data_IF_388039704885
#
_entry.id   IF_388039704885
#
_cell.length_a   1.000
_cell.length_b   1.000
_cell.length_c   1.000
_cell.angle_alpha   90.00
_cell.angle_beta   90.00
_cell.angle_gamma   90.00
#
_symmetry.space_group_name_H-M   'P 1'
#
loop_
_entity.id
_entity.type
_entity.pdbx_description
1 polymer ?
#
# COMPACT_ATOMS: atom_id res chain seq x y z
N UNK A 1 24.63 20.10 2.59
CA UNK A 1 23.10 20.18 2.14
C UNK A 1 22.59 20.15 3.62
N UNK A 2 22.19 21.45 4.16
CA UNK A 2 21.69 21.23 5.77
C UNK A 2 20.07 20.37 5.56
N UNK A 3 19.70 19.97 6.71
CA UNK A 3 18.64 19.00 7.19
C UNK A 3 17.25 19.66 6.04
N UNK A 4 17.32 20.87 6.46
CA UNK A 4 16.19 21.78 5.38
C UNK A 4 16.15 21.82 4.11
N UNK A 5 17.54 21.38 3.27
CA UNK A 5 17.32 21.56 2.23
C UNK A 5 17.44 19.98 1.61
N UNK A 6 17.72 19.35 2.07
CA UNK A 6 17.30 17.92 2.08
C UNK A 6 15.87 16.93 2.53
N UNK A 7 15.31 18.25 3.41
CA UNK A 7 14.02 17.79 3.63
C UNK A 7 13.25 18.36 1.97
N UNK A 8 13.01 19.53 1.41
CA UNK A 8 12.60 20.18 0.45
C UNK A 8 13.23 19.36 -0.33
N UNK A 9 14.35 18.60 -0.81
CA UNK A 9 14.45 18.25 -2.18
C UNK A 9 13.58 16.84 -2.03
N UNK A 10 13.60 16.17 -0.95
CA UNK A 10 12.60 14.91 -1.01
C UNK A 10 11.20 15.43 -0.67
N UNK A 11 10.73 16.16 -0.19
CA UNK A 11 9.24 16.81 -0.56
C UNK A 11 8.91 17.12 -2.33
N UNK A 12 9.68 17.47 -2.71
CA UNK A 12 9.68 18.14 -4.10
C UNK A 12 9.71 17.16 -5.32
N UNK A 13 10.78 15.92 -4.97
CA UNK A 13 10.70 15.15 -5.78
C UNK A 13 9.59 13.64 -5.02
N UNK A 14 9.10 13.92 -4.04
CA UNK A 14 7.56 12.82 -3.61
C UNK A 14 6.38 13.31 -4.48
N UNK A 15 6.26 14.95 -5.18
CA UNK A 15 5.39 15.30 -6.48
C UNK A 15 5.15 14.60 -7.60
N UNK A 16 6.66 13.96 -7.74
CA UNK A 16 6.96 13.22 -9.00
C UNK A 16 7.93 12.20 -8.69
N UNK A 17 7.81 11.24 -8.41
CA UNK A 17 9.01 10.34 -7.55
C UNK A 17 9.67 9.50 -9.36
N UNK A 18 10.57 9.89 -9.72
CA UNK A 18 11.35 9.24 -11.09
C UNK A 18 13.19 8.91 -10.28
N UNK A 19 13.07 7.77 -10.08
CA UNK A 19 14.48 6.95 -9.93
C UNK A 19 14.63 7.60 -8.05
N UNK A 20 16.02 7.17 -7.62
CA UNK A 20 16.17 7.34 -6.46
C UNK A 20 15.84 8.40 -5.88
N UNK A 21 15.33 8.83 -4.17
CA UNK A 21 15.49 9.95 -3.59
C UNK A 21 16.52 10.91 -3.69
N UNK A 22 16.61 12.39 -3.63
CA UNK A 22 17.57 12.66 -3.72
C UNK A 22 18.53 12.53 -1.93
N UNK A 23 19.91 12.47 -2.24
CA UNK A 23 20.49 12.65 -1.20
C UNK A 23 21.21 13.59 -0.33
N UNK A 24 21.30 13.93 0.99
CA UNK A 24 21.75 14.67 1.60
C UNK A 24 21.69 14.48 3.12
N UNK A 25 22.77 15.45 3.86
CA UNK A 25 23.23 15.66 4.96
C UNK A 25 22.14 15.98 5.71
N UNK A 26 21.90 16.01 6.88
CA UNK A 26 21.47 16.23 8.49
C UNK A 26 21.88 17.20 9.11
N UNK A 27 22.72 18.20 8.73
CA UNK A 27 23.30 19.55 9.17
C UNK A 27 21.87 20.14 9.36
N UNK A 28 22.42 20.80 11.02
CA UNK A 28 21.83 21.88 11.19
C UNK A 28 20.13 20.96 11.68
N UNK A 29 20.04 19.90 11.93
CA UNK A 29 18.89 19.17 11.83
C UNK A 29 18.09 19.85 13.07
N UNK A 30 18.33 20.35 14.24
CA UNK A 30 17.70 21.20 14.86
C UNK A 30 16.77 22.36 14.23
N UNK A 31 17.14 22.64 13.05
CA UNK A 31 16.15 23.30 12.28
C UNK A 31 14.71 23.04 11.64
N UNK A 32 15.21 21.56 11.83
CA UNK A 32 13.50 20.85 11.24
C UNK A 32 12.38 20.77 12.88
N UNK A 33 12.90 21.14 14.37
CA UNK A 33 11.74 21.56 15.18
C UNK A 33 11.17 22.28 14.99
N UNK A 34 11.68 23.70 14.02
CA UNK A 34 10.86 24.94 13.91
C UNK A 34 11.07 25.43 12.04
N UNK A 35 10.63 24.08 11.70
CA UNK A 35 10.45 24.22 9.89
C UNK A 35 10.12 25.36 9.75
N UNK A 36 10.65 25.96 8.75
CA UNK A 36 10.25 27.51 7.44
C UNK A 36 8.92 27.44 7.07
N UNK A 37 8.06 28.38 7.02
CA UNK A 37 7.06 28.45 6.08
C UNK A 37 6.89 27.40 4.86
N UNK A 38 7.69 28.33 4.21
CA UNK A 38 8.27 27.00 2.56
C UNK A 38 8.36 25.30 2.93
N UNK A 39 8.72 24.99 3.95
CA UNK A 39 8.53 23.39 3.76
C UNK A 39 7.89 22.86 4.47
N UNK A 40 6.98 23.31 5.30
CA UNK A 40 4.62 23.51 5.65
C UNK A 40 4.06 23.46 4.58
N UNK A 41 4.60 24.58 3.67
CA UNK A 41 3.71 24.26 2.55
C UNK A 41 3.67 23.52 1.55
N UNK A 42 5.31 23.10 1.43
CA UNK A 42 5.63 21.84 0.54
C UNK A 42 4.94 20.72 1.05
N UNK A 43 5.03 20.22 2.43
CA UNK A 43 4.09 19.18 2.77
C UNK A 43 2.64 19.00 2.90
N UNK A 44 1.91 20.63 2.78
CA UNK A 44 0.65 20.27 2.31
C UNK A 44 0.52 20.35 0.81
N UNK A 45 1.52 20.63 0.32
CA UNK A 45 1.10 20.35 -1.39
C UNK A 45 1.50 19.04 -1.50
N UNK A 46 2.36 18.27 -1.22
CA UNK A 46 2.58 16.49 -1.15
C UNK A 46 1.41 16.15 -0.59
N UNK A 47 1.10 16.07 0.39
CA UNK A 47 -0.24 15.56 1.14
C UNK A 47 -1.45 15.69 0.06
N UNK A 48 -1.63 17.25 -0.52
CA UNK A 48 -2.91 17.51 -1.15
C UNK A 48 -2.83 16.34 -2.31
N UNK A 49 -1.71 16.71 -3.31
CA UNK A 49 -1.64 15.75 -4.41
C UNK A 49 -1.75 14.47 -4.00
N UNK A 50 -0.70 13.83 -3.36
CA UNK A 50 -1.12 12.36 -2.67
C UNK A 50 -2.80 12.17 -2.39
N UNK A 51 -3.24 13.04 -2.05
CA UNK A 51 -4.54 12.40 -1.95
C UNK A 51 -5.85 12.21 -2.80
N UNK A 52 -4.90 13.06 -3.71
CA UNK A 52 -5.64 13.80 -5.20
C UNK A 52 -5.73 12.57 -5.95
N UNK A 53 -3.94 11.90 -6.12
CA UNK A 53 -3.52 10.40 -6.78
C UNK A 53 -4.36 9.26 -6.32
N UNK A 54 -4.83 9.15 -4.79
CA UNK A 54 -5.21 8.24 -4.17
C UNK A 54 -6.98 8.20 -4.32
N UNK A 55 -7.51 9.52 -4.91
CA UNK A 55 -8.73 9.37 -5.16
C UNK A 55 -9.50 9.79 -3.50
N UNK A 56 -8.70 10.08 -2.64
CA UNK A 56 -9.29 10.84 -1.30
C UNK A 56 -9.73 12.17 -1.22
N UNK A 57 -11.03 12.55 -0.98
CA UNK A 57 -11.59 13.85 -1.56
C UNK A 57 -11.17 14.70 -0.10
N UNK A 58 -11.18 15.59 -0.58
CA UNK A 58 -11.38 16.70 1.38
C UNK A 58 -12.54 16.79 1.32
N UNK A 59 -13.75 16.46 0.60
CA UNK A 59 -15.30 16.81 1.29
C UNK A 59 -15.79 15.49 2.40
N UNK A 60 -15.12 14.10 2.26
CA UNK A 60 -15.33 12.71 2.50
C UNK A 60 -14.40 12.57 3.63
N UNK A 61 -13.55 13.41 4.00
CA UNK A 61 -12.59 13.60 5.16
C UNK A 61 -13.53 14.16 6.18
N UNK A 62 -14.04 13.58 7.65
CA UNK A 62 -14.58 14.19 8.29
C UNK A 62 -13.69 15.41 8.66
N UNK A 63 -14.63 16.56 9.03
CA UNK A 63 -14.09 17.99 9.07
C UNK A 63 -13.45 18.34 10.31
N UNK A 64 -13.68 17.48 11.04
CA UNK A 64 -12.80 17.00 12.87
C UNK A 64 -11.88 17.15 12.48
N UNK A 65 -10.98 16.66 11.12
CA UNK A 65 -9.48 15.99 10.56
C UNK A 65 -9.09 16.52 9.58
N UNK A 66 -9.98 17.62 9.06
CA UNK A 66 -9.41 18.78 7.95
C UNK A 66 -8.75 20.12 8.45
N UNK A 67 -9.29 20.40 9.81
CA UNK A 67 -8.95 21.97 10.31
C UNK A 67 -7.42 21.20 11.03
N UNK A 68 -6.94 20.84 11.13
CA UNK A 68 -5.90 20.27 12.34
C UNK A 68 -4.37 20.34 11.10
N UNK A 69 -3.33 21.49 12.00
CA UNK A 69 -2.41 21.40 10.51
C UNK A 69 -1.53 20.17 10.63
N UNK A 70 -0.94 19.84 9.18
CA UNK A 70 0.15 18.51 9.25
C UNK A 70 0.74 18.39 10.61
N UNK A 71 1.22 17.48 11.26
CA UNK A 71 1.90 17.31 12.06
C UNK A 71 3.24 17.38 11.34
N UNK A 72 4.76 17.76 11.84
CA UNK A 72 6.19 17.92 11.28
C UNK A 72 6.53 16.57 11.02
N UNK A 73 5.74 15.75 11.32
CA UNK A 73 6.54 13.91 10.77
C UNK A 73 6.58 13.56 9.16
N UNK A 74 5.47 14.33 8.38
CA UNK A 74 5.88 14.25 7.22
C UNK A 74 7.21 15.06 6.33
N UNK A 75 8.08 15.99 7.61
CA UNK A 75 9.03 16.76 7.40
C UNK A 75 10.37 15.65 8.25
N UNK A 76 10.32 15.43 9.27
CA UNK A 76 11.27 14.23 9.73
C UNK A 76 11.61 13.07 8.55
N UNK A 77 10.56 12.43 8.27
CA UNK A 77 10.54 11.45 7.13
C UNK A 77 11.21 11.80 6.06
N UNK A 78 11.06 12.99 5.12
CA UNK A 78 11.43 13.43 4.23
C UNK A 78 12.76 13.67 4.46
N UNK A 79 13.47 14.26 5.76
CA UNK A 79 14.94 14.33 5.72
C UNK A 79 15.46 12.97 6.28
N UNK A 80 14.85 11.97 7.01
CA UNK A 80 15.00 10.66 6.98
C UNK A 80 15.13 9.61 5.48
N UNK A 81 14.47 9.83 4.70
CA UNK A 81 14.75 9.43 3.27
C UNK A 81 15.75 10.19 2.64
N UNK A 82 15.97 11.43 2.59
CA UNK A 82 17.17 11.81 2.06
C UNK A 82 18.35 11.60 2.98
N UNK A 83 18.50 11.34 3.79
CA UNK A 83 19.84 11.23 4.77
C UNK A 83 20.29 9.40 4.39
N UNK A 84 18.97 8.44 4.37
CA UNK A 84 19.04 7.03 3.95
C UNK A 84 19.96 6.61 3.13
N UNK A 85 19.67 7.72 1.82
CA UNK A 85 19.97 7.40 0.71
C UNK A 85 21.77 7.55 0.69
N UNK A 86 22.37 7.97 1.82
CA UNK A 86 23.85 8.30 2.11
C UNK A 86 24.10 7.25 2.98
N UNK A 87 24.88 6.34 2.35
CA UNK A 87 25.76 5.02 3.20
C UNK A 87 26.15 5.60 4.59
N UNK A 88 26.73 6.91 4.92
CA UNK A 88 27.09 7.65 6.29
C UNK A 88 26.04 7.88 7.03
N UNK A 89 25.21 7.87 6.85
CA UNK A 89 23.76 8.52 7.71
C UNK A 89 22.74 7.51 8.28
N UNK A 90 22.63 6.11 7.41
CA UNK A 90 21.73 5.25 7.64
C UNK A 90 21.13 4.98 8.72
N UNK A 91 22.01 5.25 9.91
CA UNK A 91 21.50 5.21 12.00
C UNK A 91 20.91 6.14 11.93
N UNK A 92 21.56 7.33 12.23
CA UNK A 92 20.59 8.97 12.34
C UNK A 92 19.21 9.27 10.90
N UNK A 93 19.34 8.36 10.29
CA UNK A 93 18.01 8.25 9.70
C UNK A 93 17.04 7.54 10.37
N UNK A 94 17.53 6.31 10.33
CA UNK A 94 16.70 5.33 11.36
C UNK A 94 16.54 6.00 12.63
N UNK A 95 17.25 6.66 13.33
CA UNK A 95 16.55 7.30 14.39
C UNK A 95 15.61 8.48 14.39
N UNK A 96 15.92 8.92 13.24
CA UNK A 96 14.86 10.11 12.56
C UNK A 96 13.42 9.59 12.23
N UNK A 97 13.20 8.46 11.82
CA UNK A 97 11.68 7.12 11.76
C UNK A 97 11.74 7.20 12.87
N UNK A 98 12.41 6.47 14.15
CA UNK A 98 11.76 6.45 15.14
C UNK A 98 11.45 7.39 16.56
N UNK A 99 11.40 8.59 15.95
CA UNK A 99 10.83 9.88 16.69
C UNK A 99 9.79 9.95 16.07
N UNK A 100 9.54 9.94 14.93
CA UNK A 100 8.36 9.90 14.28
C UNK A 100 7.47 9.20 14.82
N UNK A 101 7.58 7.57 15.06
CA UNK A 101 6.50 7.09 15.73
C UNK A 101 5.97 7.22 17.06
N UNK A 102 7.20 7.68 18.01
CA UNK A 102 7.24 8.00 19.20
C UNK A 102 6.27 8.86 19.59
N UNK A 103 6.22 10.09 18.83
CA UNK A 103 5.52 11.54 18.56
C UNK A 103 4.14 11.24 18.57
N UNK A 104 3.23 10.41 17.65
CA UNK A 104 2.37 11.09 17.00
C UNK A 104 1.57 9.28 17.01
N UNK A 105 0.91 8.72 18.13
CA UNK A 105 -0.35 7.42 17.97
C UNK A 105 -1.05 8.46 16.97
N UNK A 106 -0.61 7.80 15.41
CA UNK A 106 -1.14 8.66 14.85
C UNK A 106 -2.60 9.35 14.59
N UNK A 107 -2.67 10.63 14.82
CA UNK A 107 -3.88 11.12 14.89
C UNK A 107 -4.77 11.97 13.47
N UNK A 108 -5.15 10.62 13.13
CA UNK A 108 -6.40 11.05 12.80
C UNK A 108 -6.41 11.09 10.88
N UNK A 109 -5.70 12.46 10.72
CA UNK A 109 -6.17 13.16 9.52
C UNK A 109 -5.50 12.50 7.94
N UNK A 110 -6.42 12.34 7.61
CA UNK A 110 -6.19 11.65 5.87
C UNK A 110 -5.09 12.03 5.33
N UNK A 111 -4.89 13.40 5.30
CA UNK A 111 -3.79 14.15 4.59
C UNK A 111 -3.03 13.67 4.50
N UNK A 112 -2.27 13.63 6.42
CA UNK A 112 -1.13 13.34 6.72
C UNK A 112 -0.74 12.28 6.51
N UNK A 113 -1.69 10.73 6.21
CA UNK A 113 -1.60 9.45 6.09
C UNK A 113 -1.27 9.74 4.38
N UNK A 114 -1.90 10.18 3.98
CA UNK A 114 -1.51 10.28 2.20
C UNK A 114 0.02 11.07 1.97
N UNK A 115 0.36 11.87 2.85
CA UNK A 115 1.47 12.89 2.70
C UNK A 115 2.72 11.93 2.88
N UNK A 116 2.66 10.63 4.15
CA UNK A 116 3.72 9.94 4.20
C UNK A 116 3.80 8.58 3.64
N UNK A 117 2.26 8.48 3.10
CA UNK A 117 2.70 7.38 2.06
C UNK A 117 3.24 7.94 0.45
N UNK A 118 3.39 9.09 0.15
CA UNK A 118 3.39 10.13 -0.78
C UNK A 118 4.83 9.73 -0.74
N UNK A 119 5.49 10.08 0.43
CA UNK A 119 7.39 10.06 0.95
C UNK A 119 7.46 8.12 0.97
N UNK A 120 7.24 7.35 1.67
CA UNK A 120 7.55 6.17 2.04
C UNK A 120 7.12 4.88 0.64
N UNK A 121 6.24 5.27 0.38
CA UNK A 121 5.78 4.31 -0.82
C UNK A 121 6.80 4.44 -2.30
N UNK A 122 7.59 5.19 -2.78
CA UNK A 122 8.51 5.14 -3.78
C UNK A 122 9.13 5.04 -3.53
N UNK A 123 9.88 5.24 -1.87
CA UNK A 123 11.41 5.63 -1.58
C UNK A 123 11.71 4.17 -1.10
N UNK A 124 10.78 2.90 -1.18
CA UNK A 124 11.03 2.04 -0.37
C UNK A 124 11.89 0.32 -0.84
N UNK A 125 11.96 1.33 -2.95
CA UNK A 125 13.00 0.58 -3.69
C UNK A 125 14.04 0.81 -3.80
N UNK A 126 14.05 1.89 -3.18
CA UNK A 126 15.74 2.76 -3.08
C UNK A 126 16.82 3.12 -2.01
N UNK A 127 16.07 2.59 -0.62
CA UNK A 127 16.11 2.72 0.46
C UNK A 127 16.86 1.60 1.48
N UNK A 128 17.86 0.99 2.13
CA UNK A 128 18.68 -0.16 2.50
C UNK A 128 17.24 -0.54 3.69
N UNK A 129 16.79 -1.91 3.28
CA UNK A 129 15.97 -2.66 3.35
C UNK A 129 15.67 -2.37 4.92
N UNK A 130 17.09 -2.34 5.95
CA UNK A 130 16.68 -1.81 7.46
C UNK A 130 15.93 -0.50 7.53
N UNK A 131 16.28 0.11 7.16
CA UNK A 131 15.58 1.43 6.70
C UNK A 131 13.96 0.89 5.96
N UNK A 132 13.85 0.39 5.15
CA UNK A 132 12.62 0.74 4.57
C UNK A 132 11.74 -0.40 5.91
N UNK A 133 12.25 -1.32 6.58
CA UNK A 133 11.49 -1.57 7.35
C UNK A 133 10.95 -0.70 8.35
N UNK A 134 11.53 -0.07 8.81
CA UNK A 134 11.46 1.16 10.27
C UNK A 134 10.30 2.36 9.27
N UNK A 135 10.55 2.37 8.10
CA UNK A 135 9.56 3.64 7.21
C UNK A 135 8.33 3.35 7.50
N UNK A 136 7.90 1.24 6.75
CA UNK A 136 6.73 0.74 7.14
C UNK A 136 5.92 0.93 8.32
N UNK A 137 6.89 1.17 9.62
CA UNK A 137 6.39 1.16 10.73
C UNK A 137 5.71 2.83 10.84
N UNK A 138 5.83 3.27 10.31
CA UNK A 138 5.53 4.87 10.07
C UNK A 138 5.16 5.02 8.73
N UNK A 139 4.27 4.60 8.27
CA UNK A 139 3.55 4.84 7.38
C UNK A 139 2.16 3.92 6.92
N UNK A 140 1.29 3.70 7.82
CA UNK A 140 0.29 3.12 8.37
C UNK A 140 -0.30 2.60 6.57
N UNK A 141 -0.17 3.94 5.58
CA UNK A 141 -1.11 3.49 4.92
C UNK A 141 -0.72 2.64 3.79
N UNK A 142 0.94 3.14 3.46
CA UNK A 142 1.75 2.19 2.96
C UNK A 142 1.67 0.66 3.29
N UNK A 143 1.90 0.50 4.57
CA UNK A 143 1.69 -1.03 4.95
C UNK A 143 0.19 -1.64 4.67
N UNK A 144 -0.91 -0.70 4.30
CA UNK A 144 -2.28 -1.08 3.97
C UNK A 144 -2.01 -1.37 2.26
N UNK A 145 -1.32 -0.57 1.24
CA UNK A 145 -1.33 -0.81 0.04
C UNK A 145 -0.69 -1.28 -0.18
N UNK A 146 0.65 -1.78 -0.03
CA UNK A 146 1.50 -2.33 0.05
C UNK A 146 2.27 -3.68 0.71
N UNK A 147 2.58 -4.00 1.96
CA UNK A 147 2.89 -4.76 2.95
C UNK A 147 3.17 -3.89 4.02
N UNK A 148 2.67 -4.61 5.19
CA UNK A 148 3.17 -3.71 6.36
C UNK A 148 4.55 -4.46 7.46
N UNK A 149 4.91 -4.22 8.14
CA UNK A 149 6.15 -3.84 8.93
C UNK A 149 5.81 -5.66 9.89
N UNK A 150 6.26 -6.77 9.84
CA UNK A 150 6.84 -7.98 10.50
C UNK A 150 5.74 -7.30 11.90
N UNK A 151 5.09 -8.13 11.85
CA UNK A 151 4.27 -8.18 13.43
C UNK A 151 2.95 -7.08 13.28
N UNK A 152 3.04 -6.23 12.44
CA UNK A 152 2.29 -4.75 12.43
C UNK A 152 0.86 -5.19 11.46
N UNK A 153 0.66 -6.49 11.11
CA UNK A 153 -0.27 -6.82 10.00
C UNK A 153 -1.90 -6.71 10.94
N UNK A 154 -1.83 -6.65 12.21
CA UNK A 154 -3.29 -6.89 12.42
C UNK A 154 -3.38 -5.01 12.64
N UNK A 155 -2.74 -3.93 12.98
CA UNK A 155 -3.07 -2.73 12.74
C UNK A 155 -2.83 -2.31 11.40
N UNK A 156 -2.34 -3.05 10.42
CA UNK A 156 -2.51 -2.53 9.11
C UNK A 156 -4.15 -2.84 9.01
N UNK A 157 -4.82 -3.88 9.48
CA UNK A 157 -5.80 -4.73 8.88
C UNK A 157 -6.83 -3.43 9.77
N UNK A 158 -6.47 -3.00 10.95
CA UNK A 158 -7.54 -2.75 11.96
C UNK A 158 -7.95 -1.04 10.82
N UNK A 159 -6.54 -0.72 9.72
CA UNK A 159 -6.58 0.61 9.27
C UNK A 159 -7.42 0.42 7.66
N UNK A 160 -7.43 -0.96 7.34
CA UNK A 160 -7.87 -1.25 6.17
C UNK A 160 -9.40 -1.26 6.19
N UNK A 161 -9.75 -1.89 7.24
CA UNK A 161 -11.42 -1.88 7.80
C UNK A 161 -11.74 -0.47 7.64
N UNK A 162 -11.17 0.30 8.62
CA UNK A 162 -11.84 2.12 8.33
C UNK A 162 -11.68 2.45 7.37
N UNK A 163 -10.85 2.15 6.46
CA UNK A 163 -10.83 2.49 4.58
C UNK A 163 -12.07 2.46 4.23
N UNK A 164 -12.48 0.75 4.07
CA UNK A 164 -13.39 0.19 3.93
C UNK A 164 -14.52 0.40 4.27
N UNK A 165 -14.90 1.21 5.38
CA UNK A 165 -15.89 2.26 6.06
C UNK A 165 -16.01 3.36 5.23
N UNK A 166 -15.41 4.10 4.32
CA UNK A 166 -15.37 5.11 3.49
C UNK A 166 -15.84 4.63 1.88
N UNK A 167 -16.72 5.85 1.71
CA UNK A 167 -16.44 5.43 -0.35
C UNK A 167 -15.22 5.41 -0.90
N UNK A 168 -14.63 6.64 0.00
CA UNK A 168 -13.19 6.87 -0.99
C UNK A 168 -11.97 6.07 -0.89
N UNK A 169 -12.23 5.71 0.48
CA UNK A 169 -11.60 3.98 0.70
C UNK A 169 -11.74 3.00 0.37
N UNK A 170 -13.12 2.51 -0.20
CA UNK A 170 -13.72 1.94 -0.75
C UNK A 170 -12.98 1.76 -2.24
N UNK A 171 -13.42 3.11 -2.58
CA UNK A 171 -12.20 3.07 -4.40
C UNK A 171 -11.06 2.80 -4.18
N UNK A 172 -10.48 3.32 -2.92
CA UNK A 172 -9.05 2.81 -3.25
C UNK A 172 -8.07 1.66 -2.77
N UNK A 173 -9.33 0.81 -2.25
CA UNK A 173 -8.68 -0.52 -2.10
C UNK A 173 -9.49 -1.29 -3.06
N UNK A 174 -9.92 -1.19 -3.82
CA UNK A 174 -10.74 -1.51 -5.23
C UNK A 174 -9.72 -1.70 -6.40
N UNK A 175 -9.06 -0.23 -6.78
CA UNK A 175 -8.50 0.17 -7.50
C UNK A 175 -6.46 -0.16 -7.24
N UNK A 176 -5.97 -0.28 -5.82
CA UNK A 176 -4.91 -0.72 -5.76
C UNK A 176 -5.10 -2.38 -5.74
N UNK A 177 -5.77 -3.11 -5.31
CA UNK A 177 -6.01 -4.52 -5.02
C UNK A 177 -6.13 -5.14 -6.76
N UNK A 178 -7.01 -4.12 -7.08
CA UNK A 178 -6.88 -5.08 -8.65
C UNK A 178 -5.22 -4.97 -9.29
N UNK A 179 -4.93 -4.76 -8.94
CA UNK A 179 -3.29 -4.55 -9.93
C UNK A 179 -2.52 -5.76 -10.06
N UNK A 180 -2.51 -6.38 -11.05
CA UNK A 180 -1.46 -7.69 -10.97
C UNK A 180 -0.40 -7.60 -10.80
N UNK A 181 0.25 -6.86 -10.70
CA UNK A 181 2.19 -6.43 -10.84
C UNK A 181 3.03 -6.19 -9.43
N UNK A 182 2.00 -6.43 -8.51
CA UNK A 182 2.83 -6.42 -7.24
C UNK A 182 3.02 -7.87 -7.19
N UNK A 183 4.35 -7.54 -6.14
CA UNK A 183 5.42 -8.31 -5.60
C UNK A 183 4.64 -9.45 -5.04
N UNK A 184 4.91 -10.45 -5.00
CA UNK A 184 3.94 -11.88 -4.61
C UNK A 184 3.49 -11.73 -3.17
N UNK A 185 4.42 -11.12 -2.17
CA UNK A 185 4.53 -10.93 -0.64
C UNK A 185 3.24 -9.60 -0.48
N UNK A 186 2.95 -9.02 -1.45
CA UNK A 186 1.87 -7.83 -1.31
C UNK A 186 0.58 -8.56 -2.09
N UNK A 187 0.61 -9.41 -2.70
CA UNK A 187 -0.44 -9.97 -3.54
C UNK A 187 -1.05 -11.23 -2.37
N UNK A 188 -0.37 -11.59 -1.74
CA UNK A 188 -0.53 -12.31 -0.11
C UNK A 188 -1.19 -11.51 0.86
N UNK A 189 -0.86 -10.53 0.81
CA UNK A 189 -1.06 -9.08 2.14
C UNK A 189 -2.30 -9.29 1.42
N UNK A 190 -2.81 -8.89 0.12
CA UNK A 190 -3.86 -7.92 -0.57
C UNK A 190 -4.87 -9.38 -0.14
N UNK A 191 -4.77 -10.69 -0.51
CA UNK A 191 -5.64 -11.80 -0.25
C UNK A 191 -5.80 -11.89 1.01
N UNK A 192 -5.11 -11.48 1.74
CA UNK A 192 -5.50 -11.67 3.27
C UNK A 192 -6.19 -10.91 3.97
N UNK A 193 -6.06 -9.55 3.41
CA UNK A 193 -7.45 -8.17 3.80
C UNK A 193 -8.59 -9.04 3.20
N UNK A 194 -8.33 -9.04 1.77
CA UNK A 194 -10.13 -9.18 1.25
C UNK A 194 -10.46 -10.75 1.71
N UNK A 195 -10.06 -11.55 2.43
CA UNK A 195 -10.30 -12.92 2.79
C UNK A 195 -11.66 -12.61 4.46
N UNK A 196 -10.48 -11.35 5.15
CA UNK A 196 -10.96 -10.88 6.12
C UNK A 196 -12.52 -10.28 5.90
N UNK A 197 -12.02 -9.30 4.64
CA UNK A 197 -13.65 -8.46 4.11
C UNK A 197 -14.16 -9.36 3.77
N UNK A 198 -14.22 -10.56 3.39
CA UNK A 198 -15.46 -11.50 3.04
C UNK A 198 -15.98 -12.03 4.48
N UNK A 199 -15.42 -12.32 5.37
CA UNK A 199 -15.89 -12.53 6.73
C UNK A 199 -16.74 -12.06 7.31
N UNK A 200 -16.01 -10.43 7.18
CA UNK A 200 -16.61 -9.51 8.18
C UNK A 200 -18.39 -9.19 7.58
N UNK A 201 -18.82 -9.61 6.64
CA UNK A 201 -20.11 -9.37 6.16
C UNK A 201 -20.25 -8.17 5.31
N UNK A 202 -20.04 -7.28 6.62
CA UNK A 202 -20.17 -6.02 6.00
C UNK A 202 -19.38 -5.19 4.50
N UNK A 203 -18.11 -5.71 4.48
CA UNK A 203 -17.04 -5.93 3.59
C UNK A 203 -17.06 -6.60 2.30
N UNK A 204 -18.04 -7.46 2.22
CA UNK A 204 -18.18 -8.35 1.18
C UNK A 204 -18.40 -8.00 0.01
N UNK A 205 -19.04 -6.71 -0.25
CA UNK A 205 -19.43 -6.57 -1.68
C UNK A 205 -18.66 -5.50 -1.94
N UNK A 206 -17.31 -4.95 -1.10
CA UNK A 206 -15.94 -4.62 -1.28
C UNK A 206 -15.08 -5.21 -2.00
N UNK A 207 -15.00 -6.61 -1.84
CA UNK A 207 -14.47 -8.23 -1.76
C UNK A 207 -14.69 -7.98 -3.78
N UNK A 208 -16.32 -8.12 -3.52
CA UNK A 208 -16.26 -8.11 -5.09
C UNK A 208 -16.28 -7.32 -6.01
N UNK A 209 -16.15 -5.96 -5.56
CA UNK A 209 -15.91 -4.60 -5.65
C UNK A 209 -14.56 -4.57 -6.44
N UNK A 210 -13.45 -5.21 -5.86
CA UNK A 210 -12.20 -5.18 -6.01
C UNK A 210 -12.15 -6.41 -7.59
N UNK A 211 -12.36 -7.73 -7.77
CA UNK A 211 -12.18 -8.50 -8.42
C UNK A 211 -13.12 -8.13 -9.97
N UNK A 212 -14.06 -7.06 -9.47
CA UNK A 212 -15.17 -6.48 -10.41
C UNK A 212 -13.95 -5.07 -11.35
N UNK A 213 -13.48 -5.10 -10.50
CA UNK A 213 -11.93 -3.80 -10.55
C UNK A 213 -10.92 -4.57 -11.45
N UNK A 214 -10.62 -5.51 -10.96
CA UNK A 214 -9.30 -6.27 -11.56
C UNK A 214 -9.80 -6.48 -13.15
N UNK A 215 -10.77 -7.24 -13.28
CA UNK A 215 -11.54 -7.53 -14.73
C UNK A 215 -11.53 -6.39 -15.57
N UNK A 216 -12.44 -5.43 -15.09
CA UNK A 216 -12.89 -3.96 -16.05
C UNK A 216 -11.39 -3.24 -15.74
N UNK A 217 -10.11 -3.28 -15.59
CA UNK A 217 -8.70 -2.35 -15.65
C UNK A 217 -7.87 -3.41 -16.00
N UNK A 218 -8.12 -4.60 -15.47
CA UNK A 218 -6.85 -5.59 -15.35
C UNK A 218 -6.54 -6.98 -15.97
N UNK A 219 -7.88 -7.15 -16.65
CA UNK A 219 -7.72 -8.82 -17.21
C UNK A 219 -7.05 -9.29 -17.90
N UNK A 220 -6.37 -8.30 -18.69
CA UNK A 220 -5.13 -9.37 -20.23
C UNK A 220 -3.72 -9.25 -18.58
N UNK A 221 -3.80 -8.70 -17.93
CA UNK A 221 -2.61 -9.00 -16.73
C UNK A 221 -3.21 -9.74 -15.74
N UNK A 222 -3.95 -9.99 -15.10
CA UNK A 222 -4.62 -11.06 -14.71
C UNK A 222 -4.30 -12.40 -15.14
N UNK A 223 -5.33 -12.64 -16.74
CA UNK A 223 -5.04 -13.67 -17.47
C UNK A 223 -3.27 -14.35 -17.57
N UNK A 224 -2.78 -13.13 -17.95
CA UNK A 224 -0.97 -13.58 -18.10
C UNK A 224 -0.98 -14.28 -16.72
N UNK A 225 -0.58 -13.55 -15.59
CA UNK A 225 -0.06 -13.71 -14.24
C UNK A 225 -0.89 -15.29 -14.07
N UNK A 226 -2.46 -15.76 -14.39
CA UNK A 226 -2.54 -16.86 -14.01
C UNK A 226 -2.12 -18.54 -14.70
N UNK A 227 -2.01 -17.71 -16.14
CA UNK A 227 -1.09 -19.17 -17.09
C UNK A 227 0.13 -18.94 -16.16
N UNK A 228 0.78 -17.68 -16.06
CA UNK A 228 2.32 -18.19 -15.82
C UNK A 228 1.80 -19.07 -14.07
N UNK A 229 1.37 -18.85 -13.40
CA UNK A 229 1.22 -19.42 -12.07
C UNK A 229 0.38 -21.21 -12.40
N UNK A 230 -0.35 -21.32 -13.45
CA UNK A 230 -0.60 -22.56 -14.02
C UNK A 230 0.47 -23.13 -14.04
N UNK A 231 1.16 -22.58 -15.04
CA UNK A 231 2.32 -23.00 -15.86
C UNK A 231 3.28 -23.89 -14.54
N UNK A 232 3.72 -22.81 -13.67
CA UNK A 232 4.81 -23.27 -12.99
C UNK A 232 4.53 -24.81 -11.52
N UNK A 233 3.01 -24.35 -11.43
CA UNK A 233 2.32 -25.10 -10.66
C UNK A 233 2.19 -26.63 -11.22
N UNK A 234 2.34 -26.93 -12.54
CA UNK A 234 2.28 -28.06 -13.86
C UNK A 234 3.64 -28.03 -14.23
N UNK A 235 4.92 -27.28 -13.21
CA UNK A 235 6.10 -27.70 -13.58
C UNK A 235 6.78 -29.00 -13.29
N UNK A 236 7.85 -29.72 -13.48
CA UNK A 236 8.24 -30.89 -12.57
C UNK A 236 9.13 -30.94 -11.36
N UNK A 237 10.01 -29.28 -11.52
CA UNK A 237 10.17 -28.26 -10.60
C UNK A 237 10.76 -27.14 -10.90
N UNK A 238 9.46 -26.59 -10.11
CA UNK A 238 9.83 -25.38 -9.96
C UNK A 238 10.62 -25.18 -8.93
N UNK A 239 11.12 -23.76 -9.29
CA UNK A 239 12.13 -22.89 -8.32
C UNK A 239 11.20 -22.64 -6.72
N UNK A 240 11.92 -22.46 -5.87
CA UNK A 240 11.32 -22.11 -4.90
C UNK A 240 10.39 -20.61 -4.05
N UNK A 241 11.03 -19.41 -5.15
CA UNK A 241 10.63 -18.36 -6.16
C UNK A 241 9.19 -18.69 -6.73
N UNK A 242 9.59 -19.29 -7.81
CA UNK A 242 8.68 -19.44 -8.46
C UNK A 242 7.29 -20.23 -7.94
N UNK A 243 7.44 -21.33 -7.35
CA UNK A 243 6.05 -21.62 -6.05
C UNK A 243 6.00 -20.26 -5.34
N UNK A 244 6.51 -20.11 -4.97
CA UNK A 244 6.36 -18.58 -3.96
C UNK A 244 5.05 -17.55 -4.94
N UNK A 245 5.55 -17.36 -5.95
CA UNK A 245 4.60 -16.52 -7.08
C UNK A 245 3.59 -17.36 -7.41
N UNK A 246 3.82 -18.36 -7.51
CA UNK A 246 2.17 -19.19 -8.03
C UNK A 246 0.84 -19.39 -6.71
N UNK A 247 1.68 -19.62 -5.89
CA UNK A 247 0.83 -19.64 -4.38
C UNK A 247 0.16 -18.28 -4.02
N UNK A 248 1.09 -17.25 -4.31
CA UNK A 248 0.60 -16.27 -4.32
C UNK A 248 -0.51 -15.73 -5.25
N UNK A 249 -0.54 -15.75 -6.14
CA UNK A 249 -1.34 -15.02 -7.41
C UNK A 249 -2.66 -15.86 -7.05
N UNK A 250 -2.44 -17.42 -6.96
CA UNK A 250 -3.49 -18.46 -6.45
C UNK A 250 -4.38 -17.87 -5.10
N UNK A 251 -3.47 -17.51 -4.19
CA UNK A 251 -3.77 -17.33 -2.91
C UNK A 251 -5.03 -16.28 -3.09
N UNK A 252 -4.82 -15.13 -3.99
CA UNK A 252 -5.25 -13.96 -4.24
C UNK A 252 -6.99 -14.38 -4.75
N UNK A 253 -6.69 -15.30 -5.85
CA UNK A 253 -8.34 -15.70 -6.00
C UNK A 253 -8.95 -16.79 -4.81
N UNK A 254 -8.54 -17.25 -3.73
CA UNK A 254 -8.91 -17.56 -2.34
C UNK A 254 -10.37 -17.05 -2.14
N UNK A 255 -9.99 -15.76 -1.31
CA UNK A 255 -11.29 -15.09 -0.96
C UNK A 255 -12.97 -15.19 -2.11
N UNK A 256 -12.26 -14.97 -3.67
CA UNK A 256 -13.52 -15.20 -4.67
C UNK A 256 -13.79 -16.59 -4.37
N UNK A 257 -13.15 -17.42 -4.35
CA UNK A 257 -13.83 -18.93 -3.95
C UNK A 257 -14.07 -19.44 -3.24
N UNK A 258 -14.36 -18.41 -1.77
CA UNK A 258 -15.09 -18.53 -0.92
C UNK A 258 -16.86 -17.89 -1.40
N UNK A 259 -16.41 -16.40 -2.01
CA UNK A 259 -17.59 -15.81 -2.19
C UNK A 259 -18.76 -16.93 -2.92
N UNK A 260 -18.22 -17.27 -4.21
CA UNK A 260 -18.38 -17.73 -5.33
C UNK A 260 -19.22 -19.25 -4.50
N UNK A 261 -19.32 -19.97 -3.94
CA UNK A 261 -19.40 -21.11 -3.41
C UNK A 261 -20.26 -20.60 -2.09
N UNK A 262 -20.87 -19.52 -1.73
CA UNK A 262 -21.85 -18.83 -0.98
C UNK A 262 -22.77 -18.45 -1.15
N UNK A 263 -22.46 -17.88 -2.28
CA UNK A 263 -23.83 -17.12 -3.24
C UNK A 263 -23.19 -16.82 -4.72
N UNK A 264 -23.43 -17.66 -5.52
CA UNK A 264 -23.12 -17.26 -7.05
C UNK A 264 -24.10 -16.81 -7.72
N UNK A 265 -25.38 -16.54 -7.16
CA UNK A 265 -26.38 -15.61 -8.06
C UNK A 265 -25.89 -14.25 -8.11
N UNK A 266 -25.38 -13.81 -6.84
CA UNK A 266 -24.79 -12.42 -6.43
C UNK A 266 -23.53 -11.88 -7.11
N UNK A 267 -22.81 -12.86 -7.69
CA UNK A 267 -21.61 -12.64 -8.77
C UNK A 267 -22.33 -12.66 -9.94
N UNK A 268 -23.24 -13.61 -10.58
CA UNK A 268 -23.95 -13.59 -11.78
C UNK A 268 -24.61 -12.76 -12.66
N UNK A 269 -25.45 -11.67 -10.87
CA UNK A 269 -26.02 -10.43 -11.36
C UNK A 269 -25.40 -9.43 -11.61
N UNK A 270 -23.42 -9.38 -11.50
CA UNK A 270 -23.01 -8.45 -11.60
C UNK A 270 -22.69 -8.39 -12.92
N UNK A 271 -22.65 -6.88 -13.80
CA UNK A 271 -22.66 -6.97 -15.24
C UNK A 271 -21.08 -6.70 -15.72
N UNK A 272 -20.28 -6.60 -14.89
CA UNK A 272 -18.95 -6.67 -15.48
C UNK A 272 -17.78 -7.89 -15.61
N UNK A 273 -18.81 -8.72 -14.81
CA UNK A 273 -18.07 -10.29 -14.44
C UNK A 273 -18.14 -11.57 -15.85
N UNK A 274 -19.24 -10.62 -17.16
CA UNK A 274 -19.44 -11.60 -18.09
C UNK A 274 -18.20 -11.67 -18.82
N UNK A 275 -16.95 -11.92 -18.46
CA UNK A 275 -15.95 -12.28 -19.04
C UNK A 275 -15.41 -13.75 -18.10
N UNK A 276 -16.32 -14.63 -17.84
CA UNK A 276 -16.57 -16.21 -17.10
C UNK A 276 -15.28 -16.69 -17.45
N UNK A 277 -14.54 -16.67 -18.30
CA UNK A 277 -13.18 -17.18 -18.61
C UNK A 277 -12.43 -16.80 -17.55
N UNK A 278 -11.58 -15.33 -17.32
CA UNK A 278 -11.04 -14.78 -16.56
C UNK A 278 -11.20 -15.78 -15.16
N UNK A 279 -12.98 -15.75 -14.86
CA UNK A 279 -13.03 -16.06 -13.22
C UNK A 279 -12.55 -17.46 -13.24
N UNK A 280 -13.53 -18.22 -14.08
CA UNK A 280 -13.04 -19.94 -13.73
C UNK A 280 -11.96 -20.73 -13.68
N UNK A 281 -10.70 -19.54 -14.62
CA UNK A 281 -9.53 -19.82 -14.77
C UNK A 281 -8.95 -19.26 -13.08
N UNK A 282 -9.04 -18.60 -12.82
CA UNK A 282 -8.42 -17.90 -11.14
C UNK A 282 -9.45 -18.49 -10.07
N UNK A 283 -10.60 -19.63 -10.02
CA UNK A 283 -11.27 -20.20 -9.08
C UNK A 283 -10.85 -21.63 -9.50
N UNK A 284 -10.34 -22.04 -10.63
CA UNK A 284 -9.19 -23.31 -11.02
C UNK A 284 -7.75 -23.61 -10.29
N UNK A 285 -7.29 -22.15 -10.61
CA UNK A 285 -6.13 -21.88 -9.53
C UNK A 285 -5.65 -21.94 -8.48
N UNK A 286 -6.94 -21.59 -7.66
CA UNK A 286 -7.23 -21.36 -6.06
C UNK A 286 -7.86 -22.85 -5.88
N UNK A 287 -8.21 -23.30 -6.40
CA UNK A 287 -8.46 -24.72 -5.77
C UNK A 287 -7.29 -25.71 -5.66
N UNK A 288 -6.57 -25.11 -7.13
CA UNK A 288 -4.97 -26.06 -6.71
C UNK A 288 -4.14 -25.84 -5.97
N UNK A 289 -4.38 -24.44 -5.51
CA UNK A 289 -3.31 -23.85 -4.05
C UNK A 289 -3.87 -24.42 -2.96
N UNK A 290 -5.65 -24.35 -3.19
CA UNK A 290 -6.16 -24.53 -1.95
C UNK A 290 -5.62 -26.16 -1.32
N UNK A 291 -5.37 -26.93 -2.68
CA UNK A 291 -5.26 -28.61 -1.87
C UNK A 291 -3.83 -28.58 -1.82
N UNK A 292 -2.87 -27.39 -2.67
CA UNK A 292 -1.25 -28.29 -1.85
C UNK A 292 -1.15 -27.57 -0.23
N UNK A 293 -1.76 -26.56 -0.28
CA UNK A 293 -1.63 -25.75 1.67
C UNK A 293 -2.35 -26.51 2.58
N UNK A 294 -3.00 -27.95 2.40
CA UNK A 294 -3.66 -29.03 3.10
C UNK A 294 -2.85 -30.14 3.58
#
# INVERSE_FOLDING_TARGET
MTAITTTLAVLDWSLAPEGPPPGGDLAELDALLSPPVLVRATLAEVATVAAARLGLSPKTIPPETTAEPLAPDGIWLAAAIGAGSHPGFTTTAIELVRLCNAATGWSGNWLGLAACHALVGPALAFVPEILAAELRLVSPLTSVLSLPAKGEEDVALALAERLAGTPDGQRLIAHRFADPNAHPEEIRWRARIMEDFRLTGHHRLLALDIYEAAVALHAEGWKRRIGEATAILAAREPTPGQLETAMAIGSWWLPFLGLYRNDHEAIRERRYLNDFDLYLAGLRLAQVVRAISR
#
